data_IF_451646718647
#
_entry.id   IF_451646718647
#
_cell.length_a   1.000
_cell.length_b   1.000
_cell.length_c   1.000
_cell.angle_alpha   90.00
_cell.angle_beta   90.00
_cell.angle_gamma   90.00
#
_symmetry.space_group_name_H-M   'P 1'
#
loop_
_entity.id
_entity.type
_entity.pdbx_description
1 polymer ?
#
# COMPACT_ATOMS: atom_id res chain seq x y z
N UNK A 1 0.30 -14.34 -1.65
CA UNK A 1 1.44 -14.30 -2.53
C UNK A 1 2.56 -15.72 -2.52
N UNK A 2 3.10 -16.34 -3.22
CA UNK A 2 4.53 -17.57 -3.02
C UNK A 2 5.46 -16.60 -2.96
N UNK A 3 6.29 -17.35 -2.42
CA UNK A 3 7.85 -16.86 -1.81
C UNK A 3 8.23 -16.41 -3.57
N UNK A 4 8.46 -17.16 -4.89
CA UNK A 4 8.81 -16.51 -5.90
C UNK A 4 7.93 -14.87 -6.66
N UNK A 5 6.73 -14.59 -6.07
CA UNK A 5 6.17 -13.40 -6.38
C UNK A 5 6.68 -12.37 -5.65
N UNK A 6 6.98 -12.60 -3.57
CA UNK A 6 6.93 -12.21 -3.21
C UNK A 6 8.83 -11.43 -2.95
N UNK A 7 9.48 -12.33 -3.84
CA UNK A 7 11.05 -11.45 -4.27
C UNK A 7 10.94 -10.85 -5.45
N UNK A 8 9.99 -11.40 -6.30
CA UNK A 8 10.14 -10.40 -7.56
C UNK A 8 9.26 -8.87 -7.49
N UNK A 9 8.04 -9.19 -6.90
CA UNK A 9 7.35 -7.86 -6.14
C UNK A 9 8.63 -6.69 -5.49
N UNK A 10 9.40 -7.40 -4.46
CA UNK A 10 10.10 -6.72 -3.40
C UNK A 10 11.34 -6.17 -4.48
N UNK A 11 12.07 -6.93 -5.49
CA UNK A 11 12.60 -6.29 -6.40
C UNK A 11 12.36 -5.14 -7.34
N UNK A 12 10.95 -5.53 -8.04
CA UNK A 12 10.22 -4.72 -8.64
C UNK A 12 9.64 -2.73 -8.05
N UNK A 13 9.34 -3.05 -6.88
CA UNK A 13 8.34 -2.05 -5.68
C UNK A 13 9.86 -1.41 -5.38
N UNK A 14 10.51 -1.62 -5.52
CA UNK A 14 12.04 -1.50 -4.31
C UNK A 14 12.69 -0.20 -5.65
N UNK A 15 13.11 -0.59 -6.72
CA UNK A 15 13.63 0.39 -7.46
C UNK A 15 12.88 1.18 -8.18
N UNK A 16 11.16 0.89 -7.98
CA UNK A 16 10.22 1.78 -8.66
C UNK A 16 10.29 3.00 -7.54
N UNK A 17 10.35 2.99 -6.67
CA UNK A 17 10.34 3.89 -4.98
C UNK A 17 12.04 4.46 -5.19
N UNK A 18 12.67 3.79 -5.59
CA UNK A 18 14.04 4.30 -5.32
C UNK A 18 14.78 3.97 -4.27
N UNK A 19 14.37 2.96 -3.82
CA UNK A 19 14.86 2.68 -1.96
C UNK A 19 15.98 1.24 -2.18
N UNK A 20 17.02 1.32 -2.56
CA UNK A 20 17.78 0.40 -2.64
C UNK A 20 17.73 -0.63 -1.14
N UNK A 21 17.86 -2.05 -1.18
CA UNK A 21 17.27 -2.82 -0.07
C UNK A 21 19.21 -3.37 -0.27
N UNK A 22 19.45 -3.23 1.20
CA UNK A 22 20.90 -4.05 1.63
C UNK A 22 20.60 -5.25 1.55
N UNK A 23 21.71 -6.07 1.20
CA UNK A 23 21.60 -7.10 0.96
C UNK A 23 21.15 -7.83 2.43
N UNK A 24 22.23 -7.65 3.85
CA UNK A 24 21.50 -7.82 4.66
C UNK A 24 20.02 -7.94 5.40
N UNK A 25 19.76 -6.77 4.68
CA UNK A 25 18.02 -6.53 5.43
C UNK A 25 17.44 -7.05 4.34
N UNK A 26 17.45 -7.75 3.33
CA UNK A 26 16.63 -9.05 2.22
C UNK A 26 15.89 -9.65 3.12
N UNK A 27 16.65 -10.75 4.09
CA UNK A 27 15.67 -11.48 4.33
C UNK A 27 14.73 -10.74 5.22
N UNK A 28 14.78 -10.16 5.91
CA UNK A 28 14.07 -9.44 7.02
C UNK A 28 12.74 -8.86 6.64
N UNK A 29 12.76 -8.36 5.26
CA UNK A 29 12.18 -7.37 4.51
C UNK A 29 11.31 -8.60 3.56
N UNK A 30 11.81 -9.37 3.16
CA UNK A 30 11.09 -10.47 2.57
C UNK A 30 9.81 -11.43 3.40
N UNK A 31 10.53 -11.40 5.01
CA UNK A 31 9.70 -11.62 5.91
C UNK A 31 8.83 -10.87 6.42
N UNK A 32 8.56 -9.78 6.61
CA UNK A 32 7.67 -8.98 6.85
C UNK A 32 6.96 -8.74 5.70
N UNK A 33 7.62 -8.49 4.30
CA UNK A 33 6.37 -8.22 3.16
C UNK A 33 5.11 -9.69 3.18
N UNK A 34 6.09 -10.93 3.37
CA UNK A 34 5.25 -12.20 3.25
C UNK A 34 3.62 -11.76 4.21
N UNK A 35 3.99 -11.59 5.36
CA UNK A 35 3.58 -11.02 6.76
C UNK A 35 2.10 -10.40 6.40
N UNK A 36 2.48 -9.63 5.97
CA UNK A 36 1.25 -7.77 5.59
C UNK A 36 0.90 -8.76 4.15
N UNK A 37 1.22 -9.09 3.46
CA UNK A 37 0.26 -10.06 2.59
C UNK A 37 -0.55 -10.76 2.63
N UNK A 38 -0.09 -11.70 4.40
CA UNK A 38 -1.47 -12.29 4.94
C UNK A 38 -2.35 -11.25 5.84
N UNK A 39 -2.00 -10.05 5.70
CA UNK A 39 -3.10 -8.90 6.55
C UNK A 39 -4.10 -8.82 5.09
N UNK A 40 -3.10 -8.45 4.10
CA UNK A 40 -3.71 -7.60 2.74
C UNK A 40 -5.23 -9.51 2.43
N UNK A 41 -4.76 -10.50 2.58
CA UNK A 41 -5.65 -11.41 2.30
C UNK A 41 -6.87 -11.70 2.94
N UNK A 42 -6.55 -11.00 4.52
CA UNK A 42 -8.13 -10.54 5.65
C UNK A 42 -8.60 -9.74 5.02
N UNK A 43 -7.95 -8.56 4.69
CA UNK A 43 -8.41 -7.03 4.15
C UNK A 43 -9.60 -7.39 3.31
N UNK A 44 -8.59 -8.00 1.94
CA UNK A 44 -9.52 -8.21 0.78
C UNK A 44 -10.66 -9.51 0.87
N UNK A 45 -10.71 -10.02 1.80
CA UNK A 45 -12.16 -10.69 1.98
C UNK A 45 -13.36 -10.22 2.34
N UNK A 46 -12.98 -8.77 2.81
CA UNK A 46 -14.08 -8.02 3.09
C UNK A 46 -15.21 -7.81 1.90
N UNK A 47 -16.52 -7.98 1.56
CA UNK A 47 -16.93 -7.62 0.41
C UNK A 47 -17.21 -5.98 0.40
N UNK A 48 -17.00 -5.70 -0.87
CA UNK A 48 -17.09 -4.09 -1.43
C UNK A 48 -18.01 -3.70 -2.08
N UNK A 49 -18.96 -2.97 -2.25
CA UNK A 49 -19.81 -2.58 -3.18
C UNK A 49 -19.06 -1.03 -4.03
N UNK A 50 -19.36 -1.19 -5.64
CA UNK A 50 -18.64 -0.06 -6.09
C UNK A 50 -19.19 1.59 -6.12
N UNK A 51 -20.37 1.48 -4.88
CA UNK A 51 -20.66 2.33 -4.30
C UNK A 51 -19.92 2.75 -2.23
N UNK A 52 -19.07 1.64 -2.26
CA UNK A 52 -18.37 1.79 -0.75
C UNK A 52 -17.22 3.19 -1.15
N UNK A 53 -17.40 4.29 -0.13
CA UNK A 53 -16.64 5.14 0.04
C UNK A 53 -15.12 5.08 1.26
N UNK A 54 -14.31 6.09 0.60
CA UNK A 54 -12.94 5.50 1.34
C UNK A 54 -13.28 6.44 2.58
N UNK A 55 -13.08 5.88 4.21
CA UNK A 55 -13.47 6.70 5.43
C UNK A 55 -13.10 8.37 5.39
N UNK A 56 -12.22 8.49 4.85
CA UNK A 56 -11.94 10.09 4.72
C UNK A 56 -12.60 10.50 3.50
N UNK A 57 -13.35 11.43 3.19
CA UNK A 57 -13.87 12.64 2.01
C UNK A 57 -12.87 13.78 2.02
N UNK A 58 -13.05 14.47 0.88
CA UNK A 58 -12.40 15.19 0.30
C UNK A 58 -13.37 16.82 0.60
N UNK A 59 -13.67 17.00 1.38
CA UNK A 59 -14.59 18.43 1.86
C UNK A 59 -14.24 19.59 1.16
N UNK A 60 -14.63 20.26 0.34
CA UNK A 60 -13.84 21.74 -0.01
C UNK A 60 -13.83 22.55 0.85
N UNK A 61 -13.10 23.85 1.06
CA UNK A 61 -13.77 24.88 1.62
C UNK A 61 -14.12 25.51 0.89
N UNK A 62 -15.20 26.50 1.33
CA UNK A 62 -15.67 27.43 0.37
C UNK A 62 -14.87 28.27 0.35
N UNK A 63 -15.22 29.66 -0.72
CA UNK A 63 -14.59 30.74 -0.92
C UNK A 63 -15.21 31.67 0.50
N UNK A 64 -14.12 32.37 1.22
CA UNK A 64 -14.91 33.50 1.89
C UNK A 64 -15.37 34.11 1.14
N UNK A 65 -16.70 34.70 1.02
CA UNK A 65 -17.45 35.58 0.81
C UNK A 65 -17.06 37.42 1.44
N UNK A 66 -15.91 37.76 0.90
CA UNK A 66 -15.70 39.02 0.97
C UNK A 66 -13.86 39.66 0.91
N UNK A 67 -13.15 39.30 -0.44
CA UNK A 67 -11.99 39.95 -0.55
C UNK A 67 -13.21 40.93 -1.80
N UNK A 68 -13.16 42.17 -1.27
CA UNK A 68 -13.64 43.21 -2.40
C UNK A 68 -12.19 44.07 -1.93
#
# INVERSE_FOLDING_TARGET
>A
MNAAELERYLDAASAAIGLPIAPEHRTAVLGYLALASGFADTVNAVPLDATDEPAMAFVPVAPLEGSA
#
